data_IF_570819447856
#
_entry.id   IF_570819447856
#
_cell.length_a   1.000
_cell.length_b   1.000
_cell.length_c   1.000
_cell.angle_alpha   90.00
_cell.angle_beta   90.00
_cell.angle_gamma   90.00
#
_symmetry.space_group_name_H-M   'P 1'
#
loop_
_entity.id
_entity.type
_entity.pdbx_description
1 polymer ?
#
# COMPACT_ATOMS: atom_id res chain seq x y z
N UNK A 1 1.05 -13.13 6.68
CA UNK A 1 0.88 -14.04 7.09
C UNK A 1 2.10 -15.06 6.88
N UNK A 2 2.59 -15.61 8.45
CA UNK A 2 3.82 -17.06 7.82
C UNK A 2 3.16 -18.15 8.16
N UNK A 3 1.85 -18.39 8.66
CA UNK A 3 1.19 -19.92 8.44
C UNK A 3 -0.35 -19.62 8.12
N UNK A 4 -0.60 -20.41 7.29
CA UNK A 4 -1.91 -20.98 6.66
C UNK A 4 -3.27 -20.92 8.43
N UNK A 5 -2.63 -21.08 9.34
CA UNK A 5 -3.29 -21.47 10.45
C UNK A 5 -3.92 -19.48 10.75
N UNK A 6 -3.26 -18.95 10.75
CA UNK A 6 -3.52 -17.21 10.92
C UNK A 6 -4.51 -16.62 10.08
N UNK A 7 -4.90 -17.35 9.47
CA UNK A 7 -5.83 -16.70 8.40
C UNK A 7 -7.20 -15.95 8.79
N UNK A 8 -7.89 -17.00 9.88
CA UNK A 8 -8.87 -17.02 10.92
C UNK A 8 -8.92 -16.05 11.52
N UNK A 9 -7.62 -15.55 12.55
CA UNK A 9 -7.75 -14.54 13.50
C UNK A 9 -7.36 -13.14 12.57
N UNK A 10 -6.63 -13.18 11.06
CA UNK A 10 -6.07 -11.73 9.98
C UNK A 10 -7.76 -11.48 9.57
N UNK A 11 -8.51 -12.48 9.28
CA UNK A 11 -10.06 -12.35 8.90
C UNK A 11 -10.56 -11.81 9.99
N UNK A 12 -10.72 -12.00 11.14
CA UNK A 12 -11.43 -11.66 12.18
C UNK A 12 -11.57 -10.08 12.33
N UNK A 13 -9.73 -9.79 12.35
CA UNK A 13 -9.20 -8.03 12.50
C UNK A 13 -9.26 -7.32 11.28
N UNK A 14 -9.68 -8.20 9.78
CA UNK A 14 -10.36 -7.29 9.09
C UNK A 14 -11.43 -7.04 8.96
N UNK A 15 -12.59 -7.79 9.16
CA UNK A 15 -13.56 -7.74 9.66
C UNK A 15 -14.06 -6.75 10.64
N UNK A 16 -13.56 -6.26 11.79
CA UNK A 16 -13.87 -5.94 12.55
C UNK A 16 -13.57 -4.42 12.23
N UNK A 17 -12.32 -4.30 11.94
CA UNK A 17 -12.04 -3.16 10.88
C UNK A 17 -12.75 -2.48 10.40
N UNK A 18 -13.60 -2.95 9.12
CA UNK A 18 -14.41 -2.69 8.12
C UNK A 18 -15.82 -2.23 8.98
N UNK A 19 -16.44 -3.01 10.11
CA UNK A 19 -17.23 -2.43 10.35
C UNK A 19 -17.23 -1.41 11.50
N UNK A 20 -16.02 -0.97 11.67
CA UNK A 20 -15.88 -0.24 12.82
C UNK A 20 -15.59 0.73 11.66
N UNK A 21 -14.94 1.18 11.15
CA UNK A 21 -14.67 1.96 9.82
C UNK A 21 -15.30 2.70 9.29
N UNK A 22 -16.64 1.85 8.67
CA UNK A 22 -18.07 1.87 7.62
C UNK A 22 -18.93 2.15 8.58
N UNK A 23 -18.92 1.58 9.76
CA UNK A 23 -20.28 1.55 10.53
C UNK A 23 -21.43 -0.06 9.48
N UNK A 24 -20.52 -0.85 8.17
CA UNK A 24 -21.26 -1.62 7.66
C UNK A 24 -20.73 -3.00 8.08
N UNK A 25 -21.62 -4.03 8.48
CA UNK A 25 -21.91 -5.54 8.30
C UNK A 25 -21.73 -6.09 7.02
N UNK A 26 -20.58 -6.79 6.92
CA UNK A 26 -20.33 -7.60 5.42
C UNK A 26 -21.80 -8.91 5.69
N UNK A 27 -21.97 -8.51 4.48
CA UNK A 27 -23.41 -9.63 4.07
C UNK A 27 -22.98 -11.09 3.78
N UNK A 28 -22.21 -10.80 2.41
CA UNK A 28 -21.24 -11.87 1.86
C UNK A 28 -20.63 -12.08 1.98
N UNK A 29 -19.47 -13.12 2.02
CA UNK A 29 -18.02 -13.77 1.78
C UNK A 29 -18.08 -14.85 0.97
N UNK A 30 -17.46 -14.42 -0.10
CA UNK A 30 -17.19 -15.39 -1.19
C UNK A 30 -15.55 -15.51 -1.47
N UNK A 31 -15.30 -16.93 -1.13
CA UNK A 31 -13.90 -17.88 -1.14
C UNK A 31 -14.32 -18.69 -2.15
N UNK A 32 -12.75 -19.34 -2.27
CA UNK A 32 -12.47 -20.72 -3.14
C UNK A 32 -12.82 -21.57 -2.16
N UNK A 33 -12.41 -23.22 -2.51
CA UNK A 33 -13.05 -24.32 -1.98
C UNK A 33 -11.36 -24.59 -1.01
N UNK A 34 -10.67 -23.70 -0.61
CA UNK A 34 -9.52 -24.10 0.51
C UNK A 34 -9.89 -24.37 1.47
N UNK A 35 -9.63 -25.46 2.18
CA UNK A 35 -9.86 -26.31 3.30
C UNK A 35 -10.19 -25.24 4.55
N UNK A 36 -9.14 -24.08 4.80
CA UNK A 36 -9.09 -23.00 5.39
C UNK A 36 -10.34 -22.03 5.82
N UNK A 37 -10.74 -22.03 5.08
CA UNK A 37 -12.43 -20.99 4.80
C UNK A 37 -13.46 -22.27 5.20
N UNK A 38 -13.25 -23.46 5.23
CA UNK A 38 -14.35 -24.67 5.39
C UNK A 38 -13.87 -25.00 7.03
N UNK A 39 -13.27 -24.71 7.86
CA UNK A 39 -13.38 -24.69 8.85
C UNK A 39 -14.03 -24.59 10.26
N UNK A 40 -14.35 -25.57 11.34
CA UNK A 40 -15.45 -24.99 12.25
C UNK A 40 -15.01 -23.65 12.79
N UNK A 41 -14.08 -22.81 13.44
CA UNK A 41 -14.02 -21.95 13.70
C UNK A 41 -14.96 -20.58 12.54
N UNK A 42 -14.37 -20.45 10.89
CA UNK A 42 -15.50 -20.23 10.17
C UNK A 42 -16.56 -19.91 10.11
N UNK A 43 -16.86 -21.60 10.02
CA UNK A 43 -18.35 -21.55 10.21
C UNK A 43 -19.20 -21.12 10.97
N UNK A 44 -18.33 -21.21 12.35
CA UNK A 44 -19.19 -20.61 13.55
C UNK A 44 -19.38 -19.02 13.69
N UNK A 45 -17.96 -18.54 13.31
CA UNK A 45 -17.97 -17.14 12.95
C UNK A 45 -19.25 -16.21 11.81
N UNK A 46 -18.74 -17.42 10.59
CA UNK A 46 -19.78 -16.57 9.57
C UNK A 46 -21.38 -16.73 10.42
N UNK A 47 -21.61 -17.77 10.78
CA UNK A 47 -23.38 -17.98 11.38
C UNK A 47 -24.01 -17.42 12.37
N UNK A 48 -22.59 -16.79 13.17
CA UNK A 48 -22.99 -15.97 14.46
C UNK A 48 -22.78 -14.32 14.12
N UNK A 49 -22.54 -13.70 12.91
CA UNK A 49 -22.48 -12.67 12.44
C UNK A 49 -23.14 -12.44 11.22
N UNK A 50 -24.30 -13.47 10.61
CA UNK A 50 -25.14 -13.98 9.69
C UNK A 50 -24.55 -13.07 8.40
N UNK A 51 -23.58 -14.20 8.01
CA UNK A 51 -22.64 -13.87 7.05
C UNK A 51 -22.95 -14.81 6.32
N UNK A 52 -23.50 -14.77 4.75
CA UNK A 52 -23.87 -15.66 3.77
C UNK A 52 -21.91 -15.98 3.19
N UNK A 53 -21.92 -17.31 3.44
CA UNK A 53 -20.69 -17.89 2.99
C UNK A 53 -20.84 -18.42 1.54
N UNK A 54 -20.20 -17.76 0.57
CA UNK A 54 -20.14 -18.39 -0.89
C UNK A 54 -19.26 -19.34 -1.24
N UNK A 55 -18.99 -20.21 -1.73
CA UNK A 55 -17.95 -21.25 -2.16
C UNK A 55 -17.77 -21.13 -3.43
N UNK A 56 -16.66 -21.37 -4.65
CA UNK A 56 -16.49 -21.50 -5.52
C UNK A 56 -17.51 -22.88 -6.05
N UNK A 57 -17.90 -23.30 -7.51
CA UNK A 57 -17.76 -24.83 -7.64
C UNK A 57 -16.25 -25.21 -7.90
N UNK A 58 -16.37 -26.46 -7.56
CA UNK A 58 -15.03 -27.53 -7.65
C UNK A 58 -14.92 -27.67 -9.14
N UNK A 59 -13.57 -27.55 -9.46
CA UNK A 59 -13.33 -27.31 -11.21
C UNK A 59 -13.61 -26.04 -11.77
N UNK A 60 -14.50 -24.82 -11.35
CA UNK A 60 -14.33 -23.80 -11.88
C UNK A 60 -13.50 -22.34 -11.28
N UNK A 61 -12.80 -22.86 -12.03
CA UNK A 61 -11.39 -21.41 -11.84
C UNK A 61 -11.79 -19.97 -12.06
N UNK A 62 -12.92 -19.69 -13.21
CA UNK A 62 -14.07 -18.58 -13.74
C UNK A 62 -14.07 -18.04 -12.23
N UNK A 63 -15.21 -18.95 -11.53
CA UNK A 63 -15.48 -18.06 -10.61
C UNK A 63 -14.87 -17.13 -9.56
N UNK A 64 -13.45 -17.43 -9.49
CA UNK A 64 -12.77 -16.55 -8.98
C UNK A 64 -11.89 -15.37 -9.70
N UNK A 65 -12.50 -15.43 -11.22
CA UNK A 65 -12.30 -14.18 -12.01
C UNK A 65 -11.52 -12.64 -11.80
N UNK A 66 -12.73 -12.46 -10.52
CA UNK A 66 -12.28 -10.97 -10.24
C UNK A 66 -11.29 -11.01 -9.33
N UNK A 67 -10.98 -11.65 -8.15
CA UNK A 67 -10.21 -12.03 -7.01
C UNK A 67 -8.97 -11.79 -7.93
N UNK A 68 -8.75 -12.83 -9.15
CA UNK A 68 -7.66 -12.77 -9.71
C UNK A 68 -7.01 -12.05 -10.66
N UNK A 69 -7.77 -11.29 -11.28
CA UNK A 69 -7.70 -9.88 -12.31
C UNK A 69 -6.91 -8.81 -10.81
N UNK A 70 -8.06 -8.81 -9.79
CA UNK A 70 -7.33 -7.33 -8.67
C UNK A 70 -6.05 -8.16 -8.60
N UNK A 71 -5.27 -8.98 -8.12
CA UNK A 71 -4.07 -9.57 -7.78
C UNK A 71 -3.84 -9.32 -8.83
N UNK A 72 -3.43 -9.43 -9.98
CA UNK A 72 -2.24 -9.69 -11.30
C UNK A 72 -2.44 -8.29 -11.26
N UNK A 73 -3.52 -7.10 -11.17
CA UNK A 73 -3.53 -5.83 -11.12
C UNK A 73 -2.63 -4.88 -10.10
N UNK A 74 -2.49 -5.54 -9.19
CA UNK A 74 -1.67 -5.56 -8.04
C UNK A 74 -0.18 -5.55 -8.03
N UNK A 75 0.13 -6.96 -8.48
CA UNK A 75 1.41 -7.43 -9.04
C UNK A 75 1.98 -6.28 -10.15
N UNK A 76 0.94 -6.40 -11.28
CA UNK A 76 1.68 -5.95 -12.72
C UNK A 76 1.83 -4.44 -12.55
N UNK A 77 1.28 -3.26 -11.35
CA UNK A 77 1.51 -2.00 -10.95
C UNK A 77 2.80 -2.19 -10.05
N UNK A 78 2.65 -3.05 -9.05
CA UNK A 78 4.35 -3.10 -8.21
C UNK A 78 5.38 -3.36 -8.97
N UNK A 79 5.07 -4.35 -9.88
CA UNK A 79 6.69 -4.92 -10.71
C UNK A 79 6.85 -3.51 -11.77
N UNK A 80 5.74 -2.51 -12.11
CA UNK A 80 6.31 -1.59 -13.02
C UNK A 80 6.70 -0.51 -11.89
N UNK A 81 6.37 0.06 -10.82
CA UNK A 81 7.10 0.71 -9.63
C UNK A 81 8.16 0.29 -9.77
N UNK A 82 8.51 -0.91 -9.34
CA UNK A 82 9.61 -1.11 -9.39
C UNK A 82 10.59 -1.40 -10.32
N UNK A 83 10.38 -1.39 -11.32
CA UNK A 83 11.31 -1.01 -12.71
C UNK A 83 11.25 -0.13 -12.63
N UNK A 84 10.12 0.70 -12.94
CA UNK A 84 10.55 2.47 -13.11
C UNK A 84 11.81 2.99 -12.22
N UNK A 85 11.27 2.67 -10.73
CA UNK A 85 11.86 3.63 -9.69
C UNK A 85 13.44 2.77 -9.23
N UNK A 86 13.78 1.76 -10.22
CA UNK A 86 15.03 0.94 -9.25
C UNK A 86 14.81 0.72 -8.45
N UNK A 87 14.29 0.85 -7.41
CA UNK A 87 14.28 0.43 -6.19
C UNK A 87 14.52 -0.76 -5.17
N UNK A 88 15.37 -1.14 -4.53
CA UNK A 88 15.65 -2.69 -4.32
C UNK A 88 14.30 -3.33 -4.02
N UNK A 89 14.81 -4.52 -4.64
CA UNK A 89 13.42 -5.30 -3.68
C UNK A 89 12.92 -5.79 -2.43
N UNK A 90 14.35 -5.39 -1.16
CA UNK A 90 14.22 -5.47 -0.46
C UNK A 90 12.90 -4.72 0.50
N UNK A 91 12.44 -3.48 -0.38
CA UNK A 91 11.46 -2.09 -0.24
C UNK A 91 10.02 -3.04 -0.61
N UNK A 92 10.16 -3.91 -1.30
CA UNK A 92 8.42 -4.86 -1.91
C UNK A 92 7.81 -4.40 -1.33
N UNK A 93 7.26 -4.17 0.24
CA UNK A 93 6.66 -4.10 0.93
C UNK A 93 6.01 -2.65 0.76
N UNK A 94 6.64 -1.80 0.44
CA UNK A 94 6.68 -0.29 0.37
C UNK A 94 5.79 -0.18 -0.74
N UNK A 95 6.58 -0.79 -1.79
CA UNK A 95 5.75 -0.65 -3.23
C UNK A 95 4.65 -1.15 -3.45
N UNK A 96 4.04 -2.33 -2.91
CA UNK A 96 2.66 -3.21 -2.69
C UNK A 96 1.84 -2.17 -1.93
N UNK A 97 1.84 -1.35 -1.05
CA UNK A 97 1.43 0.16 -0.42
C UNK A 97 1.22 0.95 -0.72
N UNK A 98 2.04 1.29 -1.73
CA UNK A 98 2.17 2.27 -2.56
C UNK A 98 0.97 2.39 -3.85
N UNK A 99 1.63 0.55 -4.68
CA UNK A 99 0.68 0.43 -5.32
C UNK A 99 -0.79 0.26 -5.51
N UNK A 100 -1.38 -0.11 -4.47
CA UNK A 100 -2.40 0.05 -3.44
C UNK A 100 -2.91 1.26 -3.26
N UNK A 101 -2.32 2.54 -2.75
CA UNK A 101 -2.54 3.49 -2.74
C UNK A 101 -2.81 4.03 -4.00
N UNK A 102 -2.12 3.76 -5.20
CA UNK A 102 -1.96 4.70 -6.63
C UNK A 102 -3.58 3.74 -7.48
N UNK A 103 -3.56 2.44 -7.05
CA UNK A 103 -4.97 2.04 -7.39
C UNK A 103 -6.38 2.58 -7.41
N UNK A 104 -6.14 2.78 -5.83
CA UNK A 104 -7.40 3.37 -5.24
C UNK A 104 -7.70 5.01 -5.34
N UNK A 105 -6.80 5.77 -5.99
CA UNK A 105 -6.46 7.34 -6.41
C UNK A 105 -6.80 7.19 -7.81
N UNK A 106 -6.85 6.60 -8.55
CA UNK A 106 -6.93 5.95 -9.94
C UNK A 106 -8.24 6.12 -10.66
N UNK A 107 -8.67 6.63 -11.88
CA UNK A 107 -10.02 6.17 -11.98
C UNK A 107 -10.35 4.88 -12.72
N UNK A 108 -11.66 4.48 -11.93
CA UNK A 108 -12.09 2.92 -12.28
C UNK A 108 -12.88 3.04 -13.33
N UNK A 109 -12.80 2.54 -15.05
CA UNK A 109 -13.71 1.80 -15.54
C UNK A 109 -15.46 1.42 -14.50
N UNK A 110 -14.83 0.80 -14.35
CA UNK A 110 -16.05 -0.36 -13.49
C UNK A 110 -16.99 0.52 -12.59
N UNK A 111 -16.04 1.41 -12.36
CA UNK A 111 -17.04 2.26 -11.41
C UNK A 111 -17.47 4.18 -12.23
N UNK A 112 -17.72 3.74 -13.42
CA UNK A 112 -18.41 5.22 -14.55
C UNK A 112 -17.18 5.75 -14.11
N UNK A 113 -15.82 5.53 -14.25
CA UNK A 113 -15.14 6.79 -14.16
C UNK A 113 -14.67 7.46 -12.83
N UNK A 114 -15.32 6.67 -11.64
CA UNK A 114 -15.36 7.48 -10.31
C UNK A 114 -13.87 7.04 -9.69
N UNK A 115 -13.55 7.61 -8.64
CA UNK A 115 -12.65 7.37 -7.83
C UNK A 115 -12.64 5.79 -6.94
N UNK A 116 -12.03 4.83 -6.28
CA UNK A 116 -12.88 4.43 -5.57
C UNK A 116 -11.96 4.41 -4.12
N UNK A 117 -11.11 5.91 -3.78
CA UNK A 117 -11.24 6.55 -2.71
C UNK A 117 -12.26 7.47 -2.45
N UNK A 118 -12.84 8.29 -3.57
CA UNK A 118 -13.75 9.48 -3.14
C UNK A 118 -15.21 8.68 -2.87
N UNK A 119 -15.41 7.28 -3.50
CA UNK A 119 -16.56 6.73 -3.06
C UNK A 119 -16.91 5.58 -1.62
N UNK A 120 -15.88 5.90 -1.26
CA UNK A 120 -15.64 5.18 0.12
C UNK A 120 -15.34 6.37 1.36
N UNK A 121 -14.87 7.74 0.88
CA UNK A 121 -14.83 8.63 1.85
C UNK A 121 -15.11 9.95 1.08
N UNK A 122 -16.60 9.96 0.81
CA UNK A 122 -16.47 11.63 0.25
C UNK A 122 -16.18 12.08 1.09
N UNK A 123 -16.25 12.46 2.58
CA UNK A 123 -15.51 14.05 2.63
C UNK A 123 -14.41 14.03 3.08
N UNK A 124 -13.74 13.03 3.07
CA UNK A 124 -12.35 13.38 3.08
C UNK A 124 -11.41 13.88 1.43
N UNK A 125 -10.42 14.44 1.81
CA UNK A 125 -9.78 14.97 0.06
C UNK A 125 -8.98 13.89 -0.37
N UNK A 126 -9.68 13.83 -1.94
CA UNK A 126 -9.01 12.76 -2.28
C UNK A 126 -7.37 12.81 -2.31
N UNK A 127 -6.43 13.58 -1.92
CA UNK A 127 -4.93 13.93 -1.73
C UNK A 127 -4.61 14.48 -0.49
N UNK A 128 -4.88 14.53 0.41
CA UNK A 128 -4.11 15.05 2.05
C UNK A 128 -2.68 15.81 1.57
N UNK A 129 -2.07 15.21 0.97
CA UNK A 129 -0.78 15.24 0.37
C UNK A 129 -0.50 15.19 -0.56
N UNK A 130 0.54 16.62 -1.42
CA UNK A 130 0.48 16.33 -3.19
C UNK A 130 0.84 15.05 -3.34
N UNK A 131 0.42 14.42 -4.09
CA UNK A 131 1.20 13.08 -5.01
C UNK A 131 2.73 13.66 -5.43
N UNK A 132 3.02 12.18 -5.16
CA UNK A 132 4.95 12.46 -5.24
C UNK A 132 5.13 11.09 -6.47
N UNK A 133 6.37 11.49 -6.91
CA UNK A 133 6.74 9.83 -7.85
C UNK A 133 7.68 8.82 -6.84
N UNK A 134 7.00 7.84 -6.69
CA UNK A 134 7.54 6.83 -5.95
C UNK A 134 9.10 6.56 -6.19
N UNK A 135 9.98 6.53 -5.30
CA UNK A 135 11.57 6.56 -5.94
C UNK A 135 12.26 7.51 -5.80
N UNK A 136 11.35 8.56 -5.83
CA UNK A 136 11.96 10.00 -5.82
C UNK A 136 13.10 10.41 -4.72
N UNK A 137 14.05 11.20 -5.36
CA UNK A 137 15.09 11.50 -4.39
C UNK A 137 14.31 12.65 -3.53
N UNK A 138 14.51 13.01 -2.13
CA UNK A 138 13.67 13.26 -1.04
C UNK A 138 14.67 14.53 -0.12
N UNK A 139 14.56 15.05 0.50
CA UNK A 139 15.51 15.94 1.62
C UNK A 139 14.81 16.05 2.88
N UNK A 140 14.90 15.36 3.84
CA UNK A 140 13.98 14.94 5.29
C UNK A 140 15.01 16.30 5.92
N UNK A 141 14.63 17.20 6.49
CA UNK A 141 14.98 18.31 7.72
C UNK A 141 15.58 17.21 9.16
N UNK A 142 17.08 17.79 9.18
CA UNK A 142 17.73 17.26 9.96
C UNK A 142 17.56 17.87 11.78
N UNK A 143 16.54 17.26 12.48
CA UNK A 143 16.38 17.73 13.87
C UNK A 143 16.81 17.45 15.05
N UNK A 144 18.27 16.83 14.65
CA UNK A 144 19.09 17.18 15.63
C UNK A 144 19.38 18.42 16.65
N UNK A 145 19.50 18.05 17.70
CA UNK A 145 19.70 19.23 18.81
C UNK A 145 21.55 19.37 18.88
N UNK A 146 21.82 20.44 18.56
CA UNK A 146 23.40 21.35 18.61
C UNK A 146 23.77 21.31 17.11
N UNK A 147 23.07 20.97 16.26
CA UNK A 147 23.59 21.10 14.76
C UNK A 147 24.22 22.81 14.71
N UNK A 148 25.60 22.77 14.21
CA UNK A 148 26.20 24.22 13.71
C UNK A 148 25.71 24.58 12.67
N UNK A 149 25.49 25.74 12.38
CA UNK A 149 24.68 26.77 10.59
C UNK A 149 25.80 26.19 9.69
N UNK A 150 26.64 25.26 9.83
CA UNK A 150 27.56 24.96 8.96
C UNK A 150 26.90 23.50 8.72
N UNK A 151 26.61 22.51 9.39
CA UNK A 151 26.28 21.44 9.50
C UNK A 151 25.12 20.85 8.14
N UNK A 152 25.39 19.92 7.86
CA UNK A 152 24.29 19.38 6.59
C UNK A 152 23.04 19.63 7.52
N UNK A 153 21.75 20.36 7.16
CA UNK A 153 20.70 20.63 8.28
C UNK A 153 19.25 19.80 7.48
N UNK A 154 19.85 18.57 6.05
CA UNK A 154 18.85 17.80 6.01
C UNK A 154 19.69 16.36 5.29
N UNK A 155 19.01 15.34 5.49
CA UNK A 155 18.95 14.63 4.79
C UNK A 155 18.63 13.59 3.69
N UNK A 156 19.67 13.50 2.95
CA UNK A 156 19.18 12.66 1.38
C UNK A 156 18.33 11.47 1.63
N UNK A 157 17.10 11.04 1.03
CA UNK A 157 16.11 10.25 1.47
C UNK A 157 15.60 9.53 0.22
N UNK A 158 15.63 8.34 0.00
CA UNK A 158 14.44 7.74 -1.27
C UNK A 158 13.04 7.94 -0.30
N UNK A 159 11.89 8.05 -1.54
CA UNK A 159 10.35 8.61 -1.09
C UNK A 159 9.80 6.85 -1.36
N UNK A 160 9.52 6.55 -0.42
CA UNK A 160 8.95 4.89 -0.54
C UNK A 160 7.07 5.35 -0.29
N UNK A 161 6.52 5.86 -0.17
CA UNK A 161 5.28 5.94 -0.25
C UNK A 161 4.57 7.09 1.29
N UNK A 162 3.16 6.99 1.28
CA UNK A 162 2.37 7.29 2.53
C UNK A 162 2.15 6.54 3.58
N UNK A 163 2.31 7.15 4.58
CA UNK A 163 1.69 6.35 6.10
C UNK A 163 -0.06 6.38 6.20
N UNK A 164 -0.38 5.11 6.08
CA UNK A 164 -1.80 5.07 6.42
C UNK A 164 -2.52 5.71 7.29
N UNK A 165 -2.27 6.20 8.44
CA UNK A 165 -2.69 6.64 9.50
C UNK A 165 -2.16 8.12 9.46
N UNK A 166 -1.39 8.68 9.44
CA UNK A 166 -0.97 9.96 9.53
C UNK A 166 -0.58 10.93 8.72
N UNK A 167 -1.28 10.64 7.26
CA UNK A 167 -0.67 11.88 6.17
C UNK A 167 0.33 12.28 5.80
N UNK A 168 1.43 11.33 6.27
CA UNK A 168 2.50 12.20 6.09
C UNK A 168 3.48 11.12 4.91
N UNK A 169 4.32 11.64 4.73
CA UNK A 169 5.42 10.95 3.80
C UNK A 169 6.70 10.13 4.50
N UNK A 170 6.70 8.96 3.43
CA UNK A 170 7.45 7.69 4.10
C UNK A 170 8.82 7.81 3.59
N UNK A 171 9.89 8.22 4.04
CA UNK A 171 11.44 7.85 3.29
C UNK A 171 11.94 7.20 4.06
N UNK A 172 13.36 6.80 3.14
CA UNK A 172 14.60 5.97 4.16
C UNK A 172 15.65 6.81 3.43
N UNK A 173 16.73 6.84 4.39
CA UNK A 173 17.92 7.06 4.36
C UNK A 173 18.58 6.17 3.96
N UNK A 174 19.66 5.88 3.37
CA UNK A 174 20.47 4.45 3.05
C UNK A 174 21.61 5.08 4.17
N UNK A 175 22.37 6.03 4.10
CA UNK A 175 23.61 6.42 5.04
C UNK A 175 23.52 6.32 6.47
N UNK A 176 21.89 5.96 6.93
CA UNK A 176 21.60 6.16 8.31
C UNK A 176 20.86 5.04 8.52
N UNK A 177 20.59 4.14 7.32
CA UNK A 177 19.74 2.85 7.59
C UNK A 177 18.44 3.22 8.19
N UNK A 178 17.50 4.12 8.30
CA UNK A 178 16.36 4.32 9.06
C UNK A 178 15.46 4.73 7.87
N UNK A 179 14.10 4.80 8.49
CA UNK A 179 12.84 5.13 7.61
C UNK A 179 12.67 6.20 8.75
N UNK A 180 12.32 7.60 7.85
CA UNK A 180 11.85 8.81 8.55
C UNK A 180 10.26 8.82 7.55
N UNK A 181 9.25 9.42 8.80
CA UNK A 181 7.59 9.34 8.69
C UNK A 181 7.82 11.24 9.04
N UNK A 182 8.02 12.33 7.70
CA UNK A 182 7.68 13.51 7.88
C UNK A 182 6.39 14.21 6.93
N UNK A 183 5.74 15.26 7.60
CA UNK A 183 4.64 16.38 7.12
C UNK A 183 5.44 16.59 5.79
N UNK A 184 6.47 17.33 6.42
CA UNK A 184 7.23 18.07 5.54
C UNK A 184 8.41 17.71 4.84
N UNK A 185 8.74 17.60 3.16
CA UNK A 185 9.59 17.14 2.84
C UNK A 185 10.15 17.75 1.88
N UNK A 186 11.44 18.05 1.58
CA UNK A 186 11.63 18.60 0.13
C UNK A 186 11.73 17.73 -1.27
N UNK A 187 11.59 17.58 -2.08
CA UNK A 187 11.23 16.67 -3.34
C UNK A 187 12.19 17.44 -4.33
N UNK A 188 12.86 16.20 -5.06
CA UNK A 188 13.06 16.82 -6.43
C UNK A 188 13.39 15.38 -7.39
N UNK A 189 11.76 15.80 -8.37
CA UNK A 189 10.79 14.69 -8.63
C UNK A 189 11.68 14.49 -10.10
N UNK A 190 12.76 14.98 -10.53
CA UNK A 190 12.95 14.92 -11.67
C UNK A 190 14.11 14.17 -11.83
N UNK A 191 14.68 13.69 -10.14
CA UNK A 191 15.56 12.73 -9.46
C UNK A 191 15.10 11.22 -9.19
N UNK A 192 15.52 10.21 -10.00
CA UNK A 192 15.23 8.71 -9.36
C UNK A 192 16.19 8.50 -8.36
N UNK A 193 15.87 8.43 -7.13
CA UNK A 193 17.58 8.18 -5.42
C UNK A 193 18.53 7.25 -6.44
N UNK A 194 17.87 5.63 -6.85
CA UNK A 194 18.76 4.70 -7.67
C UNK A 194 18.87 5.17 -8.58
N UNK A 195 18.48 5.61 -9.24
CA UNK A 195 19.04 5.43 -10.80
C UNK A 195 19.96 6.96 -11.16
N UNK A 196 20.11 7.82 -9.76
CA UNK A 196 20.89 8.84 -9.88
C UNK A 196 22.46 8.41 -9.49
N UNK A 197 22.51 7.02 -8.26
CA UNK A 197 23.85 6.23 -8.11
C UNK A 197 24.24 5.45 -9.38
N UNK A 198 23.44 4.84 -10.05
CA UNK A 198 23.70 3.93 -11.09
C UNK A 198 24.51 5.00 -12.57
N UNK A 199 24.33 5.88 -12.51
CA UNK A 199 24.67 6.95 -13.83
C UNK A 199 26.36 7.32 -13.48
N UNK A 200 27.37 7.25 -13.85
CA UNK A 200 28.28 7.91 -13.71
C UNK A 200 28.23 9.28 -13.65
N UNK A 201 29.18 10.31 -12.83
CA UNK A 201 29.40 11.80 -13.04
C UNK A 201 29.51 12.16 -14.16
N UNK A 202 28.49 13.03 -14.81
CA UNK A 202 29.12 13.63 -15.69
C UNK A 202 29.99 14.68 -15.35
N UNK A 203 30.99 14.30 -16.36
CA UNK A 203 31.65 15.06 -16.39
C UNK A 203 32.06 16.51 -16.73
N UNK A 204 31.82 17.44 -16.10
CA UNK A 204 31.79 18.79 -16.59
C UNK A 204 33.52 19.04 -17.09
#
# INVERSE_FOLDING_TARGET
MKSRSELFSIFQSFYNKIKNQFGVSTRTFRTDNACEYLSHSFTTFMKSHEILHQTSCAYTPQQNGVVKRKNRHLVETTRTMLLHSDVPQRFWGDVVLSACYVINHMLSLVLENKIPHSILFPHEPLHPLSPKAFGSTCYVHNFCFGLDILSAQSHKCVFLGFTRSKNRFKCFSLSLNHYFIFAEVTFTESSLYFKSLSSPPVSV
#
